data_IF_527006141265
#
_entry.id   IF_527006141265
#
_cell.length_a   1.000
_cell.length_b   1.000
_cell.length_c   1.000
_cell.angle_alpha   90.00
_cell.angle_beta   90.00
_cell.angle_gamma   90.00
#
_symmetry.space_group_name_H-M   'P 1'
#
loop_
_entity.id
_entity.type
_entity.pdbx_description
1 polymer ?
#
# COMPACT_ATOMS: atom_id res chain seq x y z
N UNK A 1 -18.32 -16.22 -12.77
CA UNK A 1 -16.78 -16.10 -12.92
C UNK A 1 -16.59 -16.45 -11.83
N UNK A 2 -15.42 -17.48 -12.01
CA UNK A 2 -15.35 -18.57 -10.81
C UNK A 2 -13.53 -17.51 -10.74
N UNK A 3 -13.64 -16.90 -9.67
CA UNK A 3 -12.12 -16.43 -9.30
C UNK A 3 -11.49 -17.51 -8.31
N UNK A 4 -10.12 -17.54 -8.45
CA UNK A 4 -9.14 -18.46 -8.15
C UNK A 4 -9.03 -18.14 -6.54
N UNK A 5 -9.58 -19.68 -5.76
CA UNK A 5 -8.92 -19.53 -4.31
C UNK A 5 -8.08 -18.97 -3.94
N UNK A 6 -6.34 -19.08 -4.66
CA UNK A 6 -4.99 -18.51 -4.11
C UNK A 6 -5.57 -16.92 -4.78
N UNK A 7 -6.10 -16.29 -5.70
CA UNK A 7 -6.37 -14.94 -5.36
C UNK A 7 -7.07 -14.19 -4.55
N UNK A 8 -8.29 -15.12 -4.19
CA UNK A 8 -8.84 -14.19 -2.76
C UNK A 8 -7.92 -14.24 -1.71
N UNK A 9 -7.45 -15.34 -1.29
CA UNK A 9 -6.16 -15.76 -0.41
C UNK A 9 -5.06 -14.65 -0.44
N UNK A 10 -4.75 -14.58 -1.76
CA UNK A 10 -3.69 -13.61 -1.44
C UNK A 10 -3.68 -12.01 -1.39
N UNK A 11 -5.00 -11.97 -2.07
CA UNK A 11 -5.71 -10.04 -1.61
C UNK A 11 -5.62 -10.03 -0.43
N UNK A 12 -6.71 -11.08 0.54
CA UNK A 12 -6.27 -10.97 1.58
C UNK A 12 -5.32 -10.72 2.79
N UNK A 13 -4.04 -11.78 2.04
CA UNK A 13 -2.70 -11.71 2.94
C UNK A 13 -2.43 -9.80 2.49
N UNK A 14 -2.33 -9.61 1.14
CA UNK A 14 -1.75 -8.64 0.98
C UNK A 14 -2.65 -6.93 1.79
N UNK A 15 -4.09 -7.46 1.78
CA UNK A 15 -4.84 -6.65 2.70
C UNK A 15 -4.31 -6.62 4.06
N UNK A 16 -4.09 -7.81 4.71
CA UNK A 16 -3.37 -7.66 5.90
C UNK A 16 -2.01 -6.71 6.16
N UNK A 17 -1.60 -7.37 4.85
CA UNK A 17 -0.05 -6.22 5.22
C UNK A 17 0.00 -4.95 4.92
N UNK A 18 -1.07 -4.53 3.87
CA UNK A 18 -1.33 -3.06 3.97
C UNK A 18 -1.97 -2.07 5.28
N UNK A 19 -2.87 -3.24 5.85
CA UNK A 19 -3.71 -2.65 6.70
C UNK A 19 -2.35 -2.33 7.67
N UNK A 20 -1.31 -3.11 8.01
CA UNK A 20 -0.35 -2.91 8.98
C UNK A 20 0.66 -1.86 8.77
N UNK A 21 0.78 -1.79 7.68
CA UNK A 21 1.99 -0.43 6.41
C UNK A 21 1.13 0.78 7.00
N UNK A 22 -0.24 0.99 6.65
CA UNK A 22 -1.07 1.68 6.96
C UNK A 22 -1.24 2.46 8.29
N UNK A 23 -1.33 1.81 9.64
CA UNK A 23 -0.96 2.51 10.72
C UNK A 23 0.06 3.63 10.51
N UNK A 24 1.18 3.23 10.30
CA UNK A 24 2.40 3.46 10.41
C UNK A 24 2.79 4.58 9.31
N UNK A 25 2.01 4.62 8.40
CA UNK A 25 1.94 5.89 7.23
C UNK A 25 0.84 6.74 7.85
N UNK A 26 0.11 5.98 8.40
CA UNK A 26 -1.24 7.04 8.79
C UNK A 26 -0.42 7.99 10.30
N UNK A 27 0.32 7.29 11.20
CA UNK A 27 0.54 8.03 12.35
C UNK A 27 1.92 8.72 11.89
N UNK A 28 3.04 8.69 10.57
CA UNK A 28 3.41 9.20 10.33
C UNK A 28 3.04 10.59 9.25
N UNK A 29 1.65 10.63 9.07
CA UNK A 29 1.17 11.87 8.96
C UNK A 29 1.53 11.33 7.13
N UNK A 30 1.79 10.31 6.41
CA UNK A 30 1.99 10.07 4.93
C UNK A 30 0.87 9.21 4.71
N UNK A 31 -0.47 9.89 4.51
CA UNK A 31 -1.87 9.15 4.18
C UNK A 31 -1.40 9.21 2.86
N UNK A 32 -1.41 10.20 1.84
CA UNK A 32 -1.71 10.95 1.05
C UNK A 32 -0.21 9.85 -0.07
N UNK A 33 0.73 9.85 0.79
CA UNK A 33 2.30 8.88 0.46
C UNK A 33 1.69 7.59 -0.58
N UNK A 34 0.78 7.38 -0.02
CA UNK A 34 -0.09 6.01 -0.10
C UNK A 34 -0.69 5.70 -1.89
N UNK A 35 -1.51 7.01 -2.11
CA UNK A 35 -1.85 7.38 -3.50
C UNK A 35 -0.65 7.77 -4.11
N UNK A 36 -0.01 8.91 -3.81
CA UNK A 36 1.05 8.81 -4.98
C UNK A 36 2.13 8.29 -5.14
N UNK A 37 2.53 7.12 -4.00
CA UNK A 37 3.81 6.08 -4.34
C UNK A 37 2.90 5.21 -5.26
N UNK A 38 1.57 5.04 -5.42
CA UNK A 38 1.27 3.99 -6.56
C UNK A 38 1.02 4.54 -7.63
N UNK A 39 0.96 5.67 -7.74
CA UNK A 39 1.16 6.03 -9.51
C UNK A 39 2.34 6.44 -9.83
N UNK A 40 3.69 6.17 -8.93
CA UNK A 40 5.27 6.13 -9.66
C UNK A 40 5.22 4.54 -10.20
N UNK A 41 3.97 3.74 -10.14
CA UNK A 41 4.33 2.28 -11.41
C UNK A 41 3.75 2.64 -12.17
N UNK A 42 3.51 3.83 -12.67
CA UNK A 42 2.80 3.53 -14.20
C UNK A 42 3.89 3.92 -15.37
N UNK A 43 5.26 4.53 -15.20
CA UNK A 43 5.81 5.11 -15.97
C UNK A 43 6.51 3.06 -16.28
N UNK A 44 6.81 2.77 -15.36
CA UNK A 44 7.57 1.38 -15.42
C UNK A 44 6.41 0.47 -16.23
N UNK A 45 5.17 0.87 -15.79
CA UNK A 45 4.24 -0.50 -16.22
C UNK A 45 4.19 0.26 -17.90
N UNK A 46 4.02 1.11 -17.80
CA UNK A 46 4.10 1.70 -19.72
C UNK A 46 5.32 1.21 -20.76
N UNK A 47 6.83 1.64 -20.10
CA UNK A 47 8.03 1.14 -20.50
C UNK A 47 7.64 -0.27 -20.34
N UNK A 48 7.24 -0.83 -19.38
CA UNK A 48 7.24 -2.72 -19.66
C UNK A 48 6.17 -2.84 -21.11
N UNK A 49 5.22 -2.41 -21.21
CA UNK A 49 4.18 -2.75 -22.30
C UNK A 49 5.33 -2.22 -23.41
N UNK A 50 5.87 -1.32 -23.40
CA UNK A 50 6.47 -1.22 -24.76
C UNK A 50 6.97 -1.97 -25.10
N UNK A 51 7.95 -2.50 -24.14
CA UNK A 51 9.50 -3.82 -24.28
C UNK A 51 8.76 -4.64 -24.34
N UNK A 52 7.67 -4.81 -24.52
CA UNK A 52 6.86 -6.54 -23.92
C UNK A 52 7.19 -7.19 -23.36
N UNK A 53 7.80 -6.70 -21.76
CA UNK A 53 7.71 -7.35 -20.43
C UNK A 53 6.78 -7.28 -19.71
N UNK A 54 6.44 -8.26 -18.89
CA UNK A 54 5.10 -8.41 -17.86
C UNK A 54 5.10 -7.12 -17.07
N UNK A 55 4.13 -6.43 -17.34
CA UNK A 55 3.57 -5.45 -16.79
C UNK A 55 3.84 -5.18 -15.24
N UNK A 56 3.63 -6.23 -14.49
CA UNK A 56 3.93 -6.60 -12.80
C UNK A 56 5.75 -5.79 -12.74
N UNK A 57 6.32 -6.48 -13.16
CA UNK A 57 7.85 -6.58 -13.45
C UNK A 57 7.89 -4.60 -13.83
N UNK A 58 7.64 -4.05 -14.73
CA UNK A 58 7.91 -2.64 -14.89
C UNK A 58 7.51 -1.69 -13.61
N UNK A 59 6.08 -2.15 -13.24
CA UNK A 59 5.57 -1.39 -11.76
C UNK A 59 6.16 -1.34 -10.66
N UNK A 60 6.92 -2.61 -10.45
CA UNK A 60 7.61 -2.89 -9.33
C UNK A 60 8.89 -2.33 -9.38
N UNK A 61 9.57 -2.23 -10.48
CA UNK A 61 10.95 -1.50 -10.37
C UNK A 61 11.09 -0.28 -10.28
N UNK A 62 9.84 0.63 -11.26
CA UNK A 62 9.60 1.98 -10.78
C UNK A 62 9.30 2.67 -9.28
N UNK A 63 8.52 1.54 -8.80
CA UNK A 63 8.09 1.52 -7.44
C UNK A 63 9.74 1.33 -6.29
N UNK A 64 10.37 0.85 -7.01
CA UNK A 64 11.85 0.58 -6.52
C UNK A 64 12.72 1.88 -6.93
N UNK A 65 12.67 2.05 -7.53
CA UNK A 65 13.39 3.47 -7.99
C UNK A 65 12.93 4.93 -7.51
N UNK A 66 12.02 4.82 -7.64
CA UNK A 66 11.29 5.82 -7.21
C UNK A 66 11.36 6.13 -5.34
N UNK A 67 10.83 4.69 -4.65
CA UNK A 67 11.77 5.15 -3.52
C UNK A 67 12.95 5.27 -2.94
N UNK A 68 13.93 4.60 -3.87
CA UNK A 68 15.26 5.46 -3.60
C UNK A 68 15.95 6.65 -4.04
N UNK A 69 15.09 7.17 -4.81
CA UNK A 69 14.42 8.75 -5.31
C UNK A 69 14.34 9.30 -4.36
N UNK A 70 13.25 8.93 -3.17
CA UNK A 70 12.06 9.87 -2.27
C UNK A 70 13.29 9.81 -0.98
N UNK A 71 13.91 8.63 -0.74
CA UNK A 71 14.79 7.98 0.09
C UNK A 71 16.14 9.52 0.04
N UNK A 72 16.72 9.00 -1.46
CA UNK A 72 17.92 10.06 -1.69
C UNK A 72 17.84 11.67 -1.58
N UNK A 73 16.86 12.02 -2.45
CA UNK A 73 16.27 13.37 -2.04
C UNK A 73 16.43 13.69 -0.69
N UNK A 74 15.63 12.83 0.09
CA UNK A 74 14.97 13.54 1.57
C UNK A 74 16.43 13.46 2.40
N UNK A 75 17.31 12.28 2.07
CA UNK A 75 18.49 12.46 2.89
C UNK A 75 19.51 13.57 2.76
N UNK A 76 19.49 14.21 1.10
CA UNK A 76 20.03 15.60 0.84
C UNK A 76 19.63 17.16 1.15
N UNK A 77 18.05 16.59 1.50
CA UNK A 77 17.25 18.04 1.16
C UNK A 77 16.49 18.25 2.66
N UNK A 78 16.37 19.02 3.62
CA UNK A 78 15.88 18.70 4.83
C UNK A 78 14.53 19.13 4.39
N UNK A 79 13.78 19.10 3.42
CA UNK A 79 12.66 18.32 2.85
C UNK A 79 11.68 17.45 3.82
N UNK A 80 10.68 17.57 4.20
CA UNK A 80 9.58 16.89 4.34
C UNK A 80 9.23 15.31 3.04
N UNK A 81 9.39 14.14 3.51
CA UNK A 81 9.12 13.39 2.81
C UNK A 81 7.74 12.93 1.99
N UNK A 82 6.86 13.87 2.29
CA UNK A 82 5.57 13.83 1.68
C UNK A 82 5.76 15.14 0.44
N UNK A 83 6.78 16.21 0.88
CA UNK A 83 6.88 17.36 -0.25
C UNK A 83 7.92 16.21 -1.58
N UNK A 84 8.66 15.53 -0.89
CA UNK A 84 9.48 14.47 -1.95
C UNK A 84 8.76 13.68 -3.04
N UNK A 85 7.91 12.94 -2.30
CA UNK A 85 7.03 12.03 -2.87
C UNK A 85 6.15 13.02 -3.81
N UNK A 86 5.65 13.95 -3.50
CA UNK A 86 4.79 14.88 -4.40
C UNK A 86 5.46 15.00 -5.87
N UNK A 87 6.93 15.46 -5.50
CA UNK A 87 7.61 15.75 -6.48
C UNK A 87 7.99 14.79 -7.32
N UNK A 88 8.23 13.68 -6.54
CA UNK A 88 8.77 12.51 -7.57
C UNK A 88 7.54 12.15 -8.47
N UNK A 89 6.17 11.68 -7.45
CA UNK A 89 4.78 11.16 -7.82
C UNK A 89 4.88 12.06 -9.29
N UNK A 90 4.69 13.63 -9.18
CA UNK A 90 3.90 14.49 -10.08
C UNK A 90 4.87 13.97 -11.43
N UNK A 91 6.44 14.12 -11.23
CA UNK A 91 7.44 13.80 -12.30
C UNK A 91 7.07 12.35 -12.98
N UNK A 92 7.10 11.35 -12.22
CA UNK A 92 6.24 10.06 -12.81
C UNK A 92 5.03 9.53 -13.14
N UNK A 93 3.94 10.69 -12.94
CA UNK A 93 2.88 10.89 -13.51
C UNK A 93 3.07 11.86 -14.67
N UNK A 94 4.13 12.67 -15.23
CA UNK A 94 4.20 12.99 -16.53
C UNK A 94 4.81 12.01 -17.03
N UNK A 95 6.04 11.28 -17.00
CA UNK A 95 6.50 10.32 -18.00
C UNK A 95 5.26 9.33 -18.05
N UNK A 96 4.75 9.09 -17.00
CA UNK A 96 3.54 7.84 -17.24
C UNK A 96 2.65 8.55 -18.67
N UNK A 97 2.11 9.51 -18.64
CA UNK A 97 1.33 10.20 -19.32
C UNK A 97 1.54 9.84 -20.67
N UNK A 98 3.23 10.19 -20.74
CA UNK A 98 3.11 10.62 -22.17
C UNK A 98 4.00 9.24 -22.62
N UNK A 99 4.06 8.54 -22.28
CA UNK A 99 4.76 6.91 -22.59
C UNK A 99 3.29 6.27 -23.24
N UNK A 100 2.31 6.25 -22.12
CA UNK A 100 1.33 4.99 -21.91
C UNK A 100 0.34 5.12 -22.63
N UNK A 101 -0.48 4.39 -23.50
CA UNK A 101 -1.79 4.78 -24.20
C UNK A 101 -2.83 4.61 -23.20
N UNK A 102 -3.86 5.20 -23.90
CA UNK A 102 -5.06 5.43 -22.91
C UNK A 102 -5.78 4.66 -22.07
N UNK A 103 -6.24 3.30 -23.31
CA UNK A 103 -6.41 2.00 -23.08
C UNK A 103 -5.53 1.15 -21.69
N UNK A 104 -4.76 0.89 -22.46
CA UNK A 104 -3.45 0.10 -21.40
C UNK A 104 -3.73 0.81 -19.66
N UNK A 105 -3.86 2.28 -20.23
CA UNK A 105 -3.81 3.06 -18.69
C UNK A 105 -4.95 2.91 -18.08
N UNK A 106 -6.19 2.60 -18.28
CA UNK A 106 -7.29 2.10 -17.50
C UNK A 106 -7.15 1.06 -17.21
N UNK A 107 -6.65 -0.44 -18.03
CA UNK A 107 -6.41 -1.25 -17.39
C UNK A 107 -5.57 -1.16 -16.00
N UNK A 108 -4.57 -0.21 -16.04
CA UNK A 108 -2.92 -0.31 -14.84
C UNK A 108 -3.85 0.34 -14.02
N UNK A 109 -5.06 1.28 -14.12
CA UNK A 109 -5.32 2.29 -12.93
C UNK A 109 -6.36 1.00 -12.31
N UNK A 110 -6.95 0.22 -13.14
CA UNK A 110 -8.43 -0.57 -12.44
C UNK A 110 -7.85 -2.01 -11.94
N UNK A 111 -6.78 -2.39 -12.14
CA UNK A 111 -6.25 -3.88 -12.27
C UNK A 111 -6.88 -4.79 -12.83
N UNK A 112 -6.68 -6.06 -13.09
CA UNK A 112 -7.33 -7.30 -13.27
C UNK A 112 -7.61 -8.47 -12.46
N UNK A 113 -8.43 -9.11 -11.95
CA UNK A 113 -8.23 -11.00 -11.94
C UNK A 113 -8.35 -11.64 -12.86
N UNK A 114 -6.78 -11.61 -13.24
CA UNK A 114 -6.35 -12.58 -14.21
C UNK A 114 -5.98 -13.98 -13.69
N UNK A 115 -6.32 -14.85 -14.22
CA UNK A 115 -5.95 -16.33 -13.32
C UNK A 115 -4.18 -15.92 -12.58
N UNK A 116 -3.92 -16.24 -11.77
CA UNK A 116 -2.93 -16.34 -11.03
C UNK A 116 -1.69 -17.47 -11.36
N UNK A 117 -0.44 -17.38 -11.65
CA UNK A 117 0.21 -19.00 -11.73
C UNK A 117 0.35 -19.04 -10.16
N UNK A 118 0.45 -20.51 -10.05
CA UNK A 118 1.02 -20.76 -8.66
C UNK A 118 2.78 -20.13 -8.50
N UNK A 119 3.48 -19.87 -9.05
CA UNK A 119 4.77 -19.16 -8.67
C UNK A 119 4.30 -17.54 -8.40
N UNK A 120 3.39 -17.00 -8.78
CA UNK A 120 3.07 -15.50 -8.86
C UNK A 120 2.41 -15.63 -7.41
N UNK A 121 1.22 -16.82 -7.52
CA UNK A 121 0.67 -16.37 -5.77
C UNK A 121 1.84 -16.96 -4.57
N UNK A 122 2.74 -18.11 -4.90
CA UNK A 122 3.77 -18.17 -4.05
C UNK A 122 4.62 -16.74 -3.39
N UNK A 123 5.17 -16.37 -4.79
CA UNK A 123 6.26 -15.14 -4.34
C UNK A 123 5.14 -14.17 -3.53
N UNK A 124 4.11 -14.03 -4.13
CA UNK A 124 3.34 -12.99 -3.50
C UNK A 124 2.69 -13.39 -2.27
N UNK A 125 2.44 -14.40 -1.65
CA UNK A 125 2.39 -14.87 0.03
C UNK A 125 3.42 -14.70 0.27
N UNK A 126 4.78 -15.08 0.27
CA UNK A 126 5.91 -14.65 0.86
C UNK A 126 6.61 -13.47 0.98
N UNK A 127 6.25 -12.77 -0.08
CA UNK A 127 6.38 -10.87 0.26
C UNK A 127 5.16 -10.63 1.26
N UNK A 128 4.04 -11.07 1.20
CA UNK A 128 3.31 -10.21 2.26
C UNK A 128 3.73 -10.65 3.91
N UNK A 129 4.12 -11.92 3.85
CA UNK A 129 4.32 -12.60 5.24
C UNK A 129 5.27 -11.58 5.37
N UNK A 130 6.39 -11.28 4.91
CA UNK A 130 7.80 -10.72 4.42
C UNK A 130 7.68 -9.44 5.68
N UNK A 131 6.36 -8.45 4.37
CA UNK A 131 6.33 -6.99 5.21
C UNK A 131 5.58 -7.23 6.60
N UNK A 132 4.37 -8.32 7.06
CA UNK A 132 3.71 -8.81 8.36
C UNK A 132 4.97 -8.52 9.32
N UNK A 133 5.66 -10.07 8.99
CA UNK A 133 6.70 -10.19 9.83
C UNK A 133 7.50 -8.71 10.40
N UNK A 134 8.29 -8.14 9.18
CA UNK A 134 9.25 -7.02 9.35
C UNK A 134 8.20 -5.84 10.48
N UNK A 135 7.00 -5.65 9.56
CA UNK A 135 6.14 -4.67 10.40
C UNK A 135 5.71 -4.72 11.87
N UNK A 136 5.50 -6.11 12.27
CA UNK A 136 5.38 -7.02 13.67
C UNK A 136 6.66 -6.74 14.26
N UNK A 137 8.47 -6.71 13.75
CA UNK A 137 9.18 -7.09 14.50
C UNK A 137 9.95 -5.45 14.48
N UNK A 138 9.52 -4.51 14.07
CA UNK A 138 10.32 -3.79 13.83
C UNK A 138 9.35 -2.41 14.33
N UNK A 139 8.30 -3.01 14.72
CA UNK A 139 7.20 -2.12 15.40
C UNK A 139 7.15 -1.11 16.83
N UNK A 140 8.06 -1.70 17.43
CA UNK A 140 8.58 -0.88 18.63
C UNK A 140 10.20 0.33 17.85
N UNK A 141 10.92 -0.22 17.17
CA UNK A 141 11.55 1.17 17.08
C UNK A 141 11.24 1.80 15.86
N UNK A 142 10.23 1.51 15.18
CA UNK A 142 9.26 2.33 13.96
C UNK A 142 8.74 3.64 14.82
N UNK A 143 7.61 2.68 16.09
CA UNK A 143 7.14 3.80 17.25
C UNK A 143 8.57 4.90 17.81
N UNK A 144 9.33 4.77 18.16
CA UNK A 144 10.80 5.41 19.15
C UNK A 144 10.87 6.00 17.95
N UNK A 145 11.57 5.96 16.41
CA UNK A 145 12.11 6.70 15.54
C UNK A 145 11.31 7.57 15.29
N UNK A 146 9.92 7.81 15.27
CA UNK A 146 8.58 8.72 15.10
C UNK A 146 8.44 9.34 15.76
N UNK A 147 8.17 9.33 17.31
CA UNK A 147 7.88 9.77 18.61
C UNK A 147 9.39 11.07 18.77
N UNK A 148 10.72 10.23 19.04
CA UNK A 148 11.61 11.10 19.48
C UNK A 148 12.66 10.16 18.52
N UNK A 149 13.04 11.00 17.44
CA UNK A 149 14.63 10.10 16.47
C UNK A 149 15.48 10.75 17.46
N UNK A 150 15.79 11.05 18.36
CA UNK A 150 16.96 12.09 18.94
C UNK A 150 16.77 10.59 20.16
N UNK A 151 15.94 10.03 20.88
CA UNK A 151 16.27 8.70 21.55
C UNK A 151 16.29 7.56 21.00
N UNK A 152 16.04 7.39 19.79
CA UNK A 152 16.55 6.41 18.74
C UNK A 152 17.78 6.84 18.45
N UNK A 153 18.45 7.44 17.96
CA UNK A 153 19.73 7.60 17.91
C UNK A 153 21.11 7.32 18.95
N UNK A 154 20.47 7.89 20.46
CA UNK A 154 20.95 6.88 21.68
C UNK A 154 20.68 6.01 21.78
N UNK A 155 19.83 5.33 21.43
CA UNK A 155 19.48 3.81 21.91
C UNK A 155 19.93 2.62 20.52
N UNK A 156 21.04 3.36 19.73
CA UNK A 156 21.87 2.89 18.38
C UNK A 156 20.83 2.56 17.43
N UNK A 157 19.64 2.55 17.21
CA UNK A 157 19.20 2.91 15.94
C UNK A 157 18.97 3.64 14.45
N UNK A 158 19.60 3.18 13.83
CA UNK A 158 19.64 3.90 12.70
C UNK A 158 18.42 4.13 12.18
N UNK A 159 17.86 5.74 12.32
CA UNK A 159 16.62 5.81 11.89
C UNK A 159 16.61 5.87 10.55
N UNK A 160 17.87 6.80 9.47
CA UNK A 160 17.92 6.80 8.23
C UNK A 160 17.79 5.46 7.48
N UNK A 161 18.46 4.72 7.70
CA UNK A 161 18.28 2.89 7.42
C UNK A 161 16.81 2.55 7.63
N UNK A 162 16.46 2.34 8.87
CA UNK A 162 15.13 2.49 9.36
C UNK A 162 14.35 3.27 8.63
N UNK A 163 13.83 4.13 8.09
CA UNK A 163 12.95 5.11 6.79
C UNK A 163 13.30 4.56 5.92
N UNK A 164 14.49 4.40 5.00
CA UNK A 164 14.50 3.38 3.72
C UNK A 164 14.24 2.29 3.90
N UNK A 165 14.32 1.30 5.23
CA UNK A 165 13.17 -0.04 5.11
C UNK A 165 12.08 0.44 4.87
N UNK A 166 11.58 0.78 5.73
CA UNK A 166 9.80 1.36 5.84
C UNK A 166 9.35 1.40 4.68
N UNK A 167 10.35 2.39 4.01
CA UNK A 167 9.88 2.79 2.48
C UNK A 167 9.71 1.34 1.37
N UNK A 168 10.68 0.63 1.70
CA UNK A 168 10.83 -0.49 0.68
C UNK A 168 9.64 -1.25 0.80
N UNK A 169 9.57 -1.42 2.33
CA UNK A 169 7.97 -2.55 2.64
C UNK A 169 6.83 -1.44 2.28
N UNK A 170 6.82 -0.24 2.32
CA UNK A 170 5.70 0.31 1.92
C UNK A 170 5.72 0.14 0.39
N UNK A 171 6.32 0.51 -0.09
CA UNK A 171 6.39 0.34 -1.74
C UNK A 171 5.64 -1.23 -2.06
N UNK A 172 6.93 -2.16 -1.48
CA UNK A 172 6.50 -3.72 -1.82
C UNK A 172 4.92 -3.98 -1.26
N UNK A 173 4.39 -3.10 -0.71
CA UNK A 173 2.94 -3.86 -0.11
C UNK A 173 1.98 -2.76 -1.50
N UNK A 174 2.11 -1.50 -1.85
CA UNK A 174 1.32 -1.27 -2.58
C UNK A 174 1.46 -2.35 -4.09
N UNK A 175 2.75 -2.61 -4.67
CA UNK A 175 3.27 -3.24 -5.46
C UNK A 175 2.51 -4.54 -5.52
N UNK A 176 2.21 -5.63 -3.91
CA UNK A 176 1.07 -6.71 -3.62
C UNK A 176 0.16 -6.07 -4.16
N UNK A 177 -0.66 -4.70 -4.40
CA UNK A 177 -1.64 -4.61 -4.45
C UNK A 177 -2.16 -4.09 -5.71
N UNK A 178 -0.94 -3.66 -6.59
CA UNK A 178 -1.78 -3.21 -7.57
C UNK A 178 -1.73 -4.38 -8.50
N UNK A 179 -1.70 -5.63 -8.84
CA UNK A 179 -2.50 -6.83 -8.93
C UNK A 179 -3.84 -6.88 -8.83
N UNK A 180 -4.35 -6.54 -7.73
CA UNK A 180 -5.96 -6.90 -7.43
C UNK A 180 -6.75 -5.52 -7.63
N UNK A 181 -5.84 -4.82 -7.02
CA UNK A 181 -6.97 -3.43 -6.52
C UNK A 181 -6.84 -2.19 -7.63
N UNK A 182 -5.53 -2.22 -8.98
CA UNK A 182 -5.11 -1.54 -9.57
C UNK A 182 -4.27 -0.11 -9.14
N UNK A 183 -3.57 0.49 -9.46
CA UNK A 183 -3.22 1.68 -9.26
C UNK A 183 -3.89 2.58 -8.17
N UNK A 184 -4.94 2.99 -8.96
CA UNK A 184 -5.93 3.95 -8.00
C UNK A 184 -6.49 3.46 -6.68
N UNK A 185 -6.45 2.26 -6.31
CA UNK A 185 -7.49 1.64 -5.49
C UNK A 185 -6.33 1.10 -4.23
N UNK A 186 -5.43 1.14 -4.72
CA UNK A 186 -3.96 0.31 -3.65
C UNK A 186 -4.07 1.35 -2.75
N UNK A 187 -3.87 2.34 -2.33
CA UNK A 187 -3.27 3.70 -1.45
C UNK A 187 -4.95 3.50 -0.35
N UNK A 188 -6.00 3.61 -0.82
CA UNK A 188 -7.14 3.46 -0.37
C UNK A 188 -7.37 2.50 0.65
N UNK A 189 -6.85 0.61 0.00
CA UNK A 189 -6.40 -0.03 1.43
C UNK A 189 -5.64 -0.05 2.05
N UNK A 190 -4.58 0.72 1.70
CA UNK A 190 -3.39 1.03 3.18
C UNK A 190 -4.35 2.26 4.24
N UNK A 191 -4.91 2.96 3.85
CA UNK A 191 -5.38 4.52 4.54
C UNK A 191 -6.34 4.30 5.16
N UNK A 192 -7.64 3.29 4.69
CA UNK A 192 -8.74 3.72 5.27
C UNK A 192 -9.41 2.96 6.22
N UNK A 193 -8.77 1.45 6.23
CA UNK A 193 -8.75 0.21 7.69
C UNK A 193 -7.86 1.03 9.02
N UNK A 194 -6.37 1.53 8.65
CA UNK A 194 -5.69 2.31 9.06
C UNK A 194 -6.27 3.47 10.03
N UNK A 195 -6.97 4.44 9.62
CA UNK A 195 -7.47 5.55 9.92
C UNK A 195 -9.07 5.01 10.67
N UNK A 196 -9.80 3.84 10.45
CA UNK A 196 -10.54 3.32 11.31
C UNK A 196 -9.91 2.53 12.39
N UNK A 197 -8.74 2.02 12.04
CA UNK A 197 -7.96 1.73 13.25
C UNK A 197 -7.71 2.87 14.30
N UNK A 198 -7.07 3.91 14.19
CA UNK A 198 -6.48 5.28 14.52
C UNK A 198 -7.93 5.64 15.33
N UNK A 199 -8.70 5.44 15.09
CA UNK A 199 -10.23 5.98 15.87
C UNK A 199 -10.30 5.50 16.77
N UNK A 200 -10.75 4.35 16.75
CA UNK A 200 -10.99 2.95 17.42
C UNK A 200 -9.93 2.11 18.74
N UNK A 201 -9.33 2.45 18.11
CA UNK A 201 -7.90 1.99 19.22
C UNK A 201 -7.61 2.91 20.33
N UNK A 202 -7.43 2.66 21.39
CA UNK A 202 -6.39 2.78 22.40
C UNK A 202 -5.01 2.26 23.05
N UNK A 203 -4.47 1.19 22.01
CA UNK A 203 -3.50 1.51 21.70
C UNK A 203 -2.88 0.79 20.63
N UNK A 204 -1.35 0.80 20.39
CA UNK A 204 -0.69 0.51 19.39
C UNK A 204 -0.86 -1.07 18.97
N UNK A 205 -1.09 -1.72 20.17
CA UNK A 205 -1.31 -3.18 19.50
C UNK A 205 -2.83 -3.08 19.29
N UNK A 206 -3.63 -2.39 19.58
CA UNK A 206 -4.92 -2.89 19.65
C UNK A 206 -5.32 -1.68 18.03
N UNK A 207 -4.78 -0.97 17.52
CA UNK A 207 -4.51 -0.08 16.06
C UNK A 207 -4.04 -1.25 15.19
N UNK A 208 -3.32 -2.29 15.35
CA UNK A 208 -2.15 -2.46 14.78
C UNK A 208 -3.85 -4.04 14.22
N UNK A 209 -4.28 -4.64 15.13
CA UNK A 209 -5.07 -6.02 15.27
C UNK A 209 -6.09 -5.06 14.56
N UNK A 210 -6.66 -4.22 15.10
CA UNK A 210 -8.33 -3.37 14.49
C UNK A 210 -7.82 -3.49 12.68
N UNK A 211 -6.96 -2.56 12.60
CA UNK A 211 -6.48 -2.18 10.99
C UNK A 211 -6.13 -3.54 10.38
N UNK A 212 -5.70 -4.64 10.61
CA UNK A 212 -5.44 -6.21 9.89
C UNK A 212 -7.40 -6.46 9.49
N UNK A 213 -8.06 -6.40 11.00
CA UNK A 213 -9.24 -6.99 10.91
C UNK A 213 -10.44 -6.22 10.20
N UNK A 214 -10.24 -5.09 10.00
CA UNK A 214 -11.28 -3.98 9.19
C UNK A 214 -10.31 -4.03 7.21
N UNK A 215 -8.99 -4.73 7.13
CA UNK A 215 -8.77 -4.76 5.66
C UNK A 215 -9.07 -6.58 5.58
N UNK A 216 -8.72 -7.09 6.41
CA UNK A 216 -9.45 -8.28 5.95
C UNK A 216 -10.72 -8.82 5.65
N UNK A 217 -11.53 -7.92 6.79
CA UNK A 217 -13.18 -8.31 6.26
C UNK A 217 -13.19 -6.94 4.95
N UNK A 218 -12.77 -6.08 4.91
CA UNK A 218 -12.99 -5.12 3.38
C UNK A 218 -12.97 -5.81 2.32
N UNK A 219 -11.51 -6.24 2.58
CA UNK A 219 -10.95 -7.32 0.81
C UNK A 219 -12.31 -8.47 1.21
N UNK A 220 -12.29 -9.75 2.02
CA UNK A 220 -13.44 -10.76 1.99
C UNK A 220 -14.62 -10.18 1.04
N UNK A 221 -15.54 -9.30 2.34
CA UNK A 221 -16.70 -8.48 1.80
C UNK A 221 -16.83 -7.81 0.16
N UNK A 222 -15.72 -6.96 0.29
CA UNK A 222 -16.07 -6.50 -0.88
C UNK A 222 -15.68 -7.74 -2.29
N UNK A 223 -14.61 -8.67 -2.03
CA UNK A 223 -14.72 -9.65 -3.35
C UNK A 223 -16.07 -10.27 -2.96
N UNK A 224 -16.64 -10.66 -1.97
CA UNK A 224 -17.96 -11.39 -2.21
C UNK A 224 -18.65 -10.88 -2.80
N UNK A 225 -19.37 -9.15 -2.34
CA UNK A 225 -19.99 -8.34 -3.39
C UNK A 225 -19.76 -8.33 -4.69
N UNK A 226 -18.38 -7.88 -4.87
CA UNK A 226 -18.12 -8.17 -6.28
C UNK A 226 -18.73 -9.44 -7.33
N UNK A 227 -18.48 -10.36 -6.58
CA UNK A 227 -19.10 -11.58 -7.40
C UNK A 227 -20.45 -11.39 -7.16
N UNK A 228 -20.97 -11.24 -6.34
CA UNK A 228 -22.55 -11.01 -6.30
C UNK A 228 -23.30 -10.15 -7.59
N UNK A 229 -22.80 -9.24 -7.53
CA UNK A 229 -23.07 -8.00 -8.38
C UNK A 229 -22.83 -7.78 -9.71
N UNK A 230 -21.23 -8.91 -9.80
CA UNK A 230 -21.21 -8.70 -11.25
C UNK A 230 -20.03 -8.00 -11.48
N UNK A 231 -19.62 -6.93 -10.73
CA UNK A 231 -18.75 -5.91 -10.67
C UNK A 231 -17.15 -5.91 -10.70
N UNK A 232 -15.94 -5.09 -10.59
CA UNK A 232 -14.87 -4.85 -10.48
C UNK A 232 -14.62 -5.52 -8.93
N UNK A 233 -13.34 -6.18 -8.61
CA UNK A 233 -13.50 -6.15 -7.35
C UNK A 233 -12.80 -5.13 -6.08
N UNK A 234 -11.78 -4.17 -7.18
CA UNK A 234 -11.53 -2.89 -6.38
C UNK A 234 -12.38 -1.41 -5.83
N UNK A 235 -12.59 -1.28 -6.73
CA UNK A 235 -14.07 -0.09 -6.10
C UNK A 235 -14.48 -1.09 -4.76
N UNK A 236 -15.18 -2.00 -5.11
CA UNK A 236 -16.14 -2.90 -3.77
C UNK A 236 -15.39 -2.88 -2.82
N UNK A 237 -14.20 -3.30 -2.77
CA UNK A 237 -13.29 -3.18 -1.42
C UNK A 237 -13.39 -2.73 -0.61
N UNK A 238 -12.99 -1.62 -1.71
CA UNK A 238 -12.86 0.20 -1.17
C UNK A 238 -13.96 0.95 -0.37
N UNK A 239 -14.86 0.30 -1.18
CA UNK A 239 -16.67 0.97 -0.86
C UNK A 239 -16.62 0.27 0.70
N UNK A 240 -16.46 -1.34 0.71
CA UNK A 240 -16.80 -1.69 2.38
C UNK A 240 -15.88 -1.41 3.06
N UNK A 241 -15.12 -0.93 3.19
CA UNK A 241 -13.47 -0.30 3.57
C UNK A 241 -14.36 1.13 4.04
N UNK A 242 -14.83 1.93 3.25
CA UNK A 242 -15.62 3.45 3.42
C UNK A 242 -16.69 3.26 4.47
N UNK A 243 -17.40 2.26 4.01
CA UNK A 243 -18.84 1.82 4.90
C UNK A 243 -17.63 1.55 6.04
N UNK A 244 -17.05 0.82 6.97
CA UNK A 244 -16.06 0.40 8.31
C UNK A 244 -15.84 1.56 8.72
N UNK A 245 -15.20 2.37 7.88
CA UNK A 245 -14.79 3.88 8.21
C UNK A 245 -15.94 4.88 8.82
N UNK A 246 -16.89 4.83 8.31
CA UNK A 246 -18.39 5.49 8.34
C UNK A 246 -18.96 5.24 9.86
N UNK A 247 -19.36 3.91 9.89
CA UNK A 247 -19.51 2.90 10.85
C UNK A 247 -18.87 3.70 12.19
N UNK A 248 -17.31 3.65 12.45
CA UNK A 248 -16.41 4.43 13.14
C UNK A 248 -16.41 5.38 13.60
N UNK A 249 -17.47 6.52 12.86
CA UNK A 249 -17.79 7.45 13.20
C UNK A 249 -18.84 8.19 14.03
N UNK A 250 -19.85 6.92 13.64
CA UNK A 250 -20.88 6.85 15.19
C UNK A 250 -20.39 6.74 16.27
N UNK A 251 -19.57 5.92 16.38
CA UNK A 251 -18.80 6.05 17.67
C UNK A 251 -18.45 6.88 17.94
N UNK A 252 -18.82 7.48 19.25
CA UNK A 252 -18.74 9.05 19.94
C UNK A 252 -16.96 8.84 20.42
N UNK A 253 -15.76 9.65 19.94
CA UNK A 253 -14.60 9.46 20.38
C UNK A 253 -14.63 10.29 21.69
N UNK A 254 -14.01 9.25 22.42
CA UNK A 254 -14.07 9.34 24.18
C UNK A 254 -12.35 10.40 24.01
N UNK A 255 -12.75 11.98 23.89
CA UNK A 255 -11.79 13.11 24.35
C UNK A 255 -11.07 12.38 25.40
#
# INVERSE_FOLDING_TARGET
MSIDPNAIALSVAAGAAAGLVGCFAVMRRMTLAADAISHIALPGIGLALLLRIHPILGGATALLVGTFLVWGIENRTRLATETVIGVVFSTALAIGSLITSGEELIEALFGGVGHLTTIEASVGFVLAFGVIVFVLWQRHRLVLALVSPEIAHTTGINVQRLNLCFLLVFALTIALGLRYLGVLLVGSLVIIPAATAKRLARSLRSMLAISVMVSIASTTLGTWLSLSLHRTPGPMIVLVAAGFFLLSLLRRSRA
#
